data_IF_763188014002
#
_entry.id   IF_763188014002
#
_cell.length_a   1.000
_cell.length_b   1.000
_cell.length_c   1.000
_cell.angle_alpha   90.00
_cell.angle_beta   90.00
_cell.angle_gamma   90.00
#
_symmetry.space_group_name_H-M   'P 1'
#
loop_
_entity.id
_entity.type
_entity.pdbx_description
1 polymer ?
#
# COMPACT_ATOMS: atom_id res chain seq x y z
N UNK A 1 -3.55 11.52 17.37
CA UNK A 1 -4.14 10.68 16.37
C UNK A 1 -4.58 9.08 16.84
N UNK A 2 -4.09 8.95 18.25
CA UNK A 2 -3.48 7.89 19.47
C UNK A 2 -3.92 8.70 20.52
N UNK A 3 -4.65 7.98 21.21
CA UNK A 3 -4.41 8.53 23.06
C UNK A 3 -4.28 7.07 23.67
N UNK A 4 -3.71 7.12 24.86
CA UNK A 4 -3.75 6.06 25.60
C UNK A 4 -4.12 6.51 26.94
N UNK A 5 -4.54 5.64 27.70
CA UNK A 5 -5.52 5.27 28.93
C UNK A 5 -5.29 4.90 29.90
N UNK A 6 -4.84 4.83 31.22
CA UNK A 6 -4.56 3.78 32.13
C UNK A 6 -6.25 3.81 32.76
N UNK A 7 -7.00 2.95 32.66
CA UNK A 7 -8.73 3.58 33.02
C UNK A 7 -8.57 2.65 34.68
N UNK A 8 -7.69 2.00 35.15
CA UNK A 8 -7.40 1.16 36.70
C UNK A 8 -8.28 0.14 36.27
N UNK A 9 -8.89 -0.33 37.31
CA UNK A 9 -9.76 -1.43 37.25
C UNK A 9 -11.22 -1.89 37.09
N UNK A 10 -11.81 -0.09 36.62
CA UNK A 10 -12.97 0.37 36.65
C UNK A 10 -14.09 -0.77 35.46
N UNK A 11 -13.50 -1.23 34.16
CA UNK A 11 -14.43 -1.63 33.49
C UNK A 11 -14.37 -2.74 33.53
N UNK A 12 -13.50 -3.43 34.18
CA UNK A 12 -13.44 -5.11 34.40
C UNK A 12 -14.95 -5.17 35.91
N UNK A 13 -14.09 -4.40 36.51
CA UNK A 13 -15.29 -4.46 38.08
C UNK A 13 -16.80 -4.43 37.80
N UNK A 14 -17.12 -3.24 36.69
CA UNK A 14 -18.19 -3.15 36.07
C UNK A 14 -18.79 -4.54 35.12
N UNK A 15 -17.71 -4.89 34.46
CA UNK A 15 -18.12 -5.93 33.39
C UNK A 15 -18.58 -6.94 34.77
N UNK A 16 -17.74 -7.50 35.69
CA UNK A 16 -18.05 -8.77 37.04
C UNK A 16 -19.43 -8.48 37.53
N UNK A 17 -19.37 -7.26 37.91
CA UNK A 17 -21.01 -6.98 38.42
C UNK A 17 -22.19 -7.08 37.68
N UNK A 18 -22.23 -6.66 36.59
CA UNK A 18 -23.51 -7.10 35.58
C UNK A 18 -23.53 -9.08 34.81
N UNK A 19 -21.89 -9.12 34.49
CA UNK A 19 -21.92 -10.35 34.26
C UNK A 19 -22.56 -11.50 35.09
N UNK A 20 -22.07 -11.39 36.11
CA UNK A 20 -21.95 -12.46 37.26
C UNK A 20 -20.57 -13.33 36.81
N UNK A 21 -19.94 -12.98 36.24
CA UNK A 21 -18.72 -13.75 35.80
C UNK A 21 -17.29 -12.94 36.56
N UNK A 22 -16.39 -13.34 37.10
CA UNK A 22 -15.51 -13.60 37.57
C UNK A 22 -14.39 -12.82 36.57
N UNK A 23 -13.80 -11.80 36.77
CA UNK A 23 -12.93 -11.19 35.63
C UNK A 23 -11.68 -10.90 36.50
N UNK A 24 -11.48 -11.07 38.00
CA UNK A 24 -9.81 -11.37 38.24
C UNK A 24 -8.71 -12.05 38.40
N UNK A 25 -7.99 -11.94 38.23
CA UNK A 25 -6.23 -12.72 38.13
C UNK A 25 -5.81 -13.04 39.36
N UNK A 26 -5.27 -14.56 39.30
CA UNK A 26 -4.59 -14.96 40.69
C UNK A 26 -3.22 -15.45 40.30
N UNK A 27 -2.47 -14.35 40.63
CA UNK A 27 -1.14 -14.39 40.69
C UNK A 27 -0.55 -15.35 41.87
N UNK A 28 -0.04 -16.90 41.20
CA UNK A 28 0.66 -17.60 42.10
C UNK A 28 1.60 -17.57 42.89
N UNK A 29 2.82 -16.66 42.53
CA UNK A 29 3.56 -16.11 42.88
C UNK A 29 3.40 -15.03 44.53
N UNK A 30 2.75 -14.64 44.48
CA UNK A 30 2.34 -13.68 45.41
C UNK A 30 1.16 -14.29 46.30
N UNK A 31 0.37 -15.57 45.73
CA UNK A 31 -0.09 -15.88 46.23
C UNK A 31 -2.14 -15.06 46.42
N UNK A 32 -1.60 -14.01 46.07
CA UNK A 32 -3.30 -12.98 45.90
C UNK A 32 -3.71 -12.78 44.63
N UNK A 33 -5.25 -12.39 44.53
CA UNK A 33 -5.91 -12.19 43.58
C UNK A 33 -6.31 -10.56 43.23
N UNK A 34 -5.94 -10.14 42.01
CA UNK A 34 -6.94 -8.72 41.97
C UNK A 34 -7.51 -8.06 40.46
N UNK A 35 -7.98 -7.87 40.55
CA UNK A 35 -8.12 -7.15 38.96
C UNK A 35 -7.52 -6.30 38.37
N UNK A 36 -6.84 -6.79 37.34
CA UNK A 36 -6.29 -6.31 36.56
C UNK A 36 -6.64 -4.59 35.76
N UNK A 37 -5.49 -4.03 35.83
CA UNK A 37 -5.60 -3.00 35.23
C UNK A 37 -6.04 -2.13 33.81
N UNK A 38 -6.94 -1.96 33.13
CA UNK A 38 -6.87 -2.01 31.68
C UNK A 38 -6.07 -0.46 31.63
N UNK A 39 -5.14 -0.97 30.72
CA UNK A 39 -4.71 0.28 29.95
C UNK A 39 -4.90 -0.14 28.20
N UNK A 40 -5.17 1.33 28.08
CA UNK A 40 -6.53 1.26 26.44
C UNK A 40 -5.44 2.21 25.51
N UNK A 41 -4.66 1.49 24.77
CA UNK A 41 -3.98 2.29 23.49
C UNK A 41 -5.23 2.61 22.28
N UNK A 42 -5.88 3.54 22.26
CA UNK A 42 -6.92 3.72 21.16
C UNK A 42 -6.39 4.98 19.96
N UNK A 43 -6.32 3.99 18.68
CA UNK A 43 -5.89 4.83 17.52
C UNK A 43 -7.34 4.96 17.04
N UNK A 44 -7.73 6.26 16.40
CA UNK A 44 -8.66 6.28 15.47
C UNK A 44 -8.22 6.60 13.58
N UNK A 45 -8.54 4.66 13.01
CA UNK A 45 -8.32 4.73 11.66
C UNK A 45 -8.40 5.40 10.44
N UNK A 46 -9.45 6.27 10.45
CA UNK A 46 -10.06 7.31 9.74
C UNK A 46 -9.16 8.66 9.87
N UNK A 47 -8.81 9.19 10.84
CA UNK A 47 -8.21 10.22 11.43
C UNK A 47 -6.51 9.90 10.63
N UNK A 48 -6.12 8.76 10.91
CA UNK A 48 -4.86 8.73 10.81
C UNK A 48 -4.65 8.24 8.92
N UNK A 49 -5.68 7.78 8.18
CA UNK A 49 -5.89 7.53 7.15
C UNK A 49 -5.55 9.40 6.28
N UNK A 50 -6.69 9.96 6.72
CA UNK A 50 -6.47 11.30 6.67
C UNK A 50 -5.43 12.04 6.99
N UNK A 51 -4.73 12.02 7.99
CA UNK A 51 -3.28 12.46 7.95
C UNK A 51 -2.21 12.18 7.06
N UNK A 52 -1.81 10.84 6.68
CA UNK A 52 -1.38 10.30 5.59
C UNK A 52 -1.91 10.68 4.38
N UNK A 53 -2.59 11.03 4.05
CA UNK A 53 -3.26 11.54 2.90
C UNK A 53 -2.86 13.16 2.82
N UNK A 54 -3.00 13.80 4.03
CA UNK A 54 -2.57 15.00 4.07
C UNK A 54 -0.76 15.29 3.69
N UNK A 55 -0.52 14.24 4.71
CA UNK A 55 1.46 14.28 3.98
C UNK A 55 1.77 13.84 3.22
N UNK A 56 1.10 13.03 2.55
CA UNK A 56 1.29 12.70 0.88
C UNK A 56 1.06 13.58 0.08
N UNK A 57 0.18 14.60 0.00
CA UNK A 57 -0.28 15.32 -1.19
C UNK A 57 0.68 16.16 -1.58
N UNK A 58 1.50 16.43 -2.85
CA UNK A 58 2.39 17.47 -2.95
C UNK A 58 1.98 17.71 -4.44
N UNK A 59 2.25 18.46 -5.02
CA UNK A 59 2.59 19.52 -6.25
C UNK A 59 4.11 19.95 -6.72
N UNK A 60 4.64 18.91 -8.21
CA UNK A 60 5.48 19.46 -8.52
C UNK A 60 5.47 19.59 -10.07
N UNK A 61 6.90 20.07 -10.76
CA UNK A 61 6.24 20.25 -12.69
C UNK A 61 7.64 19.28 -13.28
N UNK A 62 6.25 18.95 -13.76
CA UNK A 62 7.39 17.63 -14.93
C UNK A 62 6.84 18.50 -16.62
N UNK A 63 7.93 19.04 -17.30
CA UNK A 63 8.08 19.18 -19.08
C UNK A 63 7.23 20.73 -18.66
N UNK A 64 7.27 21.29 -17.77
CA UNK A 64 6.35 23.07 -17.89
C UNK A 64 5.10 22.67 -17.78
N UNK A 65 4.61 21.44 -17.16
CA UNK A 65 2.91 21.36 -16.58
C UNK A 65 2.92 20.57 -15.11
N UNK A 66 2.35 20.99 -14.46
CA UNK A 66 1.85 20.89 -13.16
C UNK A 66 1.57 19.61 -12.86
N UNK A 67 1.92 18.50 -11.69
CA UNK A 67 2.12 17.21 -11.27
C UNK A 67 1.58 17.28 -10.02
N UNK A 68 0.11 16.72 -10.01
CA UNK A 68 -0.17 15.87 -8.63
C UNK A 68 -0.08 15.31 -8.65
N UNK A 69 0.80 14.69 -6.97
CA UNK A 69 1.40 13.56 -7.02
C UNK A 69 0.81 13.08 -5.14
N UNK A 70 0.41 11.59 -4.96
CA UNK A 70 0.50 11.40 -3.69
C UNK A 70 1.96 10.26 -3.45
N UNK A 71 2.48 11.22 -2.42
CA UNK A 71 3.82 10.20 -2.01
C UNK A 71 3.71 9.40 -1.26
N UNK A 72 2.47 8.76 -1.29
CA UNK A 72 2.58 7.62 0.01
C UNK A 72 3.13 6.91 0.17
N UNK A 73 3.85 6.14 1.34
CA UNK A 73 4.94 5.13 1.47
C UNK A 73 4.60 4.05 0.92
N UNK A 74 5.38 3.17 0.09
CA UNK A 74 4.62 1.81 -0.47
C UNK A 74 4.01 0.71 0.14
N UNK A 75 4.15 1.10 1.70
CA UNK A 75 3.27 0.07 2.66
C UNK A 75 1.65 0.83 2.38
N UNK A 76 1.77 1.70 2.58
CA UNK A 76 0.38 2.60 2.55
C UNK A 76 -0.71 2.98 1.18
N UNK A 77 0.38 2.57 0.15
CA UNK A 77 -0.31 2.79 -1.20
C UNK A 77 -1.52 1.93 -1.57
N UNK A 78 -2.57 2.22 -1.93
CA UNK A 78 -3.84 1.21 -2.45
C UNK A 78 -3.11 0.33 -3.11
N UNK A 79 -2.89 0.32 -4.46
CA UNK A 79 -1.94 -0.08 -5.39
C UNK A 79 -0.55 -0.16 -5.06
N UNK A 80 -0.05 -1.28 -5.43
CA UNK A 80 1.74 -1.17 -5.21
C UNK A 80 2.24 -1.31 -6.79
N UNK A 81 1.40 -1.70 -7.89
CA UNK A 81 2.06 -1.93 -9.19
C UNK A 81 0.94 -1.36 -9.94
N UNK A 82 1.15 -0.68 -11.00
CA UNK A 82 0.52 -0.83 -11.88
C UNK A 82 0.64 -1.46 -13.52
N UNK A 83 -0.21 -1.62 -14.05
CA UNK A 83 0.36 -2.38 -15.46
C UNK A 83 0.12 -2.08 -16.54
N UNK A 84 0.35 -1.53 -17.38
CA UNK A 84 0.45 -0.24 -18.39
C UNK A 84 0.95 -0.93 -19.68
N UNK A 85 0.22 -1.64 -20.77
CA UNK A 85 0.37 -1.79 -22.24
C UNK A 85 0.85 -0.08 -22.53
N UNK A 86 1.72 -0.05 -23.72
CA UNK A 86 2.27 1.22 -24.04
C UNK A 86 0.98 1.65 -25.24
N UNK A 87 0.42 0.47 -25.55
CA UNK A 87 -0.77 0.67 -26.93
C UNK A 87 -1.95 0.20 -26.62
N UNK A 88 -3.18 0.00 -27.12
CA UNK A 88 -4.45 -0.92 -27.14
C UNK A 88 -4.31 -2.19 -27.83
N UNK A 89 -3.20 -2.12 -28.57
CA UNK A 89 -3.15 -3.05 -30.17
C UNK A 89 -3.31 -4.46 -29.36
N UNK A 90 -3.97 -5.37 -29.96
CA UNK A 90 -3.97 -6.80 -29.84
C UNK A 90 -2.57 -7.52 -29.49
N UNK A 91 -1.82 -6.87 -29.64
CA UNK A 91 -0.06 -7.51 -29.91
C UNK A 91 0.13 -7.66 -28.53
N UNK A 92 -0.14 -6.13 -28.06
CA UNK A 92 0.74 -6.25 -26.12
C UNK A 92 -0.43 -6.75 -25.47
N UNK A 93 -2.04 -6.67 -25.66
CA UNK A 93 -2.71 -6.92 -24.56
C UNK A 93 -2.37 -8.33 -24.03
N UNK A 94 -2.39 -9.39 -24.62
CA UNK A 94 -1.65 -10.40 -24.36
C UNK A 94 -0.49 -10.32 -22.70
N UNK A 95 -0.15 -10.45 -23.51
CA UNK A 95 1.59 -10.23 -22.34
C UNK A 95 1.54 -9.44 -21.23
N UNK A 96 0.33 -7.88 -21.61
CA UNK A 96 0.04 -7.24 -20.55
C UNK A 96 -0.82 -7.69 -19.49
N UNK A 97 -1.46 -8.64 -20.12
CA UNK A 97 -2.63 -9.24 -18.82
C UNK A 97 -1.74 -10.14 -18.22
N UNK A 98 -0.56 -11.47 -19.39
CA UNK A 98 -0.47 -12.07 -18.16
C UNK A 98 0.69 -11.31 -17.32
N UNK A 99 1.37 -10.75 -17.55
CA UNK A 99 2.18 -9.66 -16.32
C UNK A 99 1.49 -9.37 -15.43
N UNK A 100 0.24 -8.72 -15.70
CA UNK A 100 -0.67 -8.53 -14.63
C UNK A 100 -1.45 -9.36 -14.12
N UNK A 101 -1.79 -10.82 -14.51
CA UNK A 101 -2.38 -11.60 -13.76
C UNK A 101 -0.73 -12.53 -12.76
N UNK A 102 0.14 -12.40 -12.79
CA UNK A 102 1.52 -12.82 -12.41
C UNK A 102 1.92 -11.86 -11.10
N UNK A 103 2.01 -10.63 -11.31
CA UNK A 103 1.85 -9.99 -10.23
C UNK A 103 0.87 -10.38 -9.17
N UNK A 104 -0.42 -9.90 -9.90
CA UNK A 104 -1.82 -9.71 -8.80
C UNK A 104 -1.84 -10.62 -8.10
N UNK A 105 -1.30 -11.75 -8.35
CA UNK A 105 -0.75 -13.26 -6.76
C UNK A 105 -0.47 -12.69 -5.98
N UNK A 106 0.43 -11.40 -5.77
CA UNK A 106 1.41 -10.83 -4.64
C UNK A 106 1.35 -9.77 -4.31
N UNK A 107 0.50 -8.40 -5.05
CA UNK A 107 0.36 -7.74 -4.85
C UNK A 107 -1.18 -6.86 -5.35
N UNK A 108 -1.50 -5.95 -4.80
CA UNK A 108 -3.06 -4.96 -5.09
C UNK A 108 -2.19 -4.27 -6.73
N UNK A 109 -2.91 -4.98 -7.72
CA UNK A 109 -2.45 -4.45 -8.89
C UNK A 109 -3.42 -3.79 -9.73
N UNK A 110 -3.10 -2.38 -10.43
CA UNK A 110 -3.85 -1.90 -11.43
C UNK A 110 -3.64 -2.15 -12.44
N UNK A 111 -4.73 -2.39 -13.89
CA UNK A 111 -4.51 -2.66 -15.23
C UNK A 111 -5.20 -1.44 -15.84
N UNK A 112 -4.38 -0.54 -16.51
CA UNK A 112 -5.45 0.56 -17.32
C UNK A 112 -4.37 0.55 -18.61
N UNK A 113 -5.25 0.48 -19.88
CA UNK A 113 -5.08 0.16 -21.03
C UNK A 113 -5.36 1.85 -22.07
N UNK A 114 -6.17 2.05 -21.15
CA UNK A 114 -6.95 3.70 -21.46
C UNK A 114 -6.04 5.00 -22.12
N UNK A 115 -6.48 5.54 -22.68
CA UNK A 115 -5.33 6.92 -23.47
C UNK A 115 -3.82 6.58 -23.48
N UNK A 116 -3.58 7.71 -23.74
CA UNK A 116 -1.82 7.84 -23.61
C UNK A 116 -1.07 7.13 -22.14
N UNK A 117 -0.10 7.02 -22.49
CA UNK A 117 0.78 6.30 -21.24
C UNK A 117 1.17 7.41 -20.26
N UNK A 118 1.49 8.77 -21.05
CA UNK A 118 1.57 9.79 -20.02
C UNK A 118 0.34 10.12 -19.22
N UNK A 119 -0.85 9.84 -19.94
CA UNK A 119 -2.00 10.40 -18.83
C UNK A 119 -2.47 9.16 -17.82
N UNK A 120 -1.96 8.19 -18.40
CA UNK A 120 -1.85 6.55 -17.30
C UNK A 120 -0.44 6.58 -16.13
N UNK A 121 0.29 7.27 -16.48
CA UNK A 121 1.23 7.66 -15.30
C UNK A 121 0.85 8.95 -14.82
N UNK A 122 0.03 9.64 -14.90
CA UNK A 122 -0.18 11.13 -14.25
C UNK A 122 -1.56 10.42 -13.27
N UNK A 123 -2.10 9.50 -13.41
CA UNK A 123 -3.49 9.39 -12.73
C UNK A 123 -2.69 8.04 -11.25
N UNK A 124 -1.70 7.85 -11.99
CA UNK A 124 -1.10 6.65 -10.72
C UNK A 124 -0.03 6.86 -9.75
N UNK A 125 0.56 8.47 -10.42
CA UNK A 125 1.24 9.23 -9.61
C UNK A 125 0.02 9.74 -8.63
N UNK A 126 -0.41 10.09 -9.16
CA UNK A 126 -1.78 11.13 -8.14
C UNK A 126 -2.85 10.01 -7.23
N UNK A 127 -2.96 8.63 -7.37
CA UNK A 127 -3.27 7.78 -6.43
C UNK A 127 -2.40 7.15 -5.46
N UNK A 128 -1.26 7.61 -6.00
CA UNK A 128 0.49 7.10 -5.23
C UNK A 128 0.49 5.70 -5.48
N UNK A 129 0.34 5.30 -6.60
CA UNK A 129 1.40 3.59 -6.94
C UNK A 129 2.10 4.06 -7.17
N UNK A 130 3.23 3.22 -6.38
CA UNK A 130 4.63 3.67 -6.35
C UNK A 130 5.44 2.57 -7.60
N UNK A 131 5.43 1.99 -8.38
CA UNK A 131 5.45 1.37 -9.49
C UNK A 131 4.73 1.16 -10.74
N UNK A 132 4.90 1.80 -11.73
CA UNK A 132 4.25 1.26 -13.30
C UNK A 132 4.89 0.44 -13.58
N UNK A 133 4.74 -0.75 -14.37
CA UNK A 133 5.38 -1.42 -15.26
C UNK A 133 4.42 -1.54 -16.33
N UNK A 134 5.46 -0.99 -17.67
CA UNK A 134 4.65 -0.49 -18.80
C UNK A 134 5.59 -1.54 -19.81
N UNK A 135 4.82 -2.32 -20.71
CA UNK A 135 4.56 -3.41 -21.73
C UNK A 135 4.76 -2.74 -23.02
N UNK A 136 5.58 -2.73 -23.74
CA UNK A 136 5.57 -2.11 -24.68
C UNK A 136 5.72 -3.02 -26.52
N UNK A 137 6.48 -2.53 -27.79
CA UNK A 137 6.88 -3.53 -28.58
C UNK A 137 7.61 -4.10 -28.38
N UNK A 138 8.99 -3.65 -27.78
CA UNK A 138 10.18 -4.39 -28.10
C UNK A 138 10.00 -5.49 -26.66
N UNK A 139 9.01 -5.63 -25.74
CA UNK A 139 9.18 -6.56 -24.86
C UNK A 139 8.36 -7.82 -25.41
N UNK A 140 7.81 -7.48 -26.24
CA UNK A 140 7.32 -9.01 -26.93
C UNK A 140 8.80 -9.81 -27.76
N UNK A 141 9.98 -9.27 -28.02
CA UNK A 141 10.74 -9.62 -28.44
C UNK A 141 11.90 -9.63 -27.38
N UNK A 142 12.61 -8.76 -26.73
CA UNK A 142 13.59 -8.96 -25.82
C UNK A 142 12.98 -9.72 -24.05
N UNK A 143 11.75 -9.58 -24.06
CA UNK A 143 11.01 -10.18 -22.50
C UNK A 143 11.93 -9.67 -21.70
N UNK A 144 11.60 -7.92 -22.10
CA UNK A 144 11.46 -7.25 -20.47
C UNK A 144 10.40 -6.24 -20.64
N UNK A 145 10.76 -5.65 -19.50
CA UNK A 145 9.61 -4.35 -19.16
C UNK A 145 10.47 -3.13 -18.73
N UNK A 146 9.44 -2.30 -18.81
CA UNK A 146 9.90 -0.77 -18.05
C UNK A 146 9.25 -0.39 -16.97
N UNK A 147 9.95 -0.72 -15.98
CA UNK A 147 9.38 0.06 -14.43
C UNK A 147 9.54 0.96 -14.47
N UNK A 148 8.67 2.14 -13.55
CA UNK A 148 8.59 3.69 -13.46
C UNK A 148 9.03 3.55 -12.19
N UNK A 149 9.27 4.55 -11.69
CA UNK A 149 9.19 4.79 -10.23
C UNK A 149 8.86 6.53 -9.88
N UNK A 150 7.77 6.22 -9.02
CA UNK A 150 6.82 7.16 -9.20
C UNK A 150 7.63 8.34 -8.56
N UNK A 151 8.28 8.63 -7.66
CA UNK A 151 8.29 10.24 -7.10
C UNK A 151 9.93 10.49 -7.63
N UNK A 152 10.91 9.67 -8.04
CA UNK A 152 12.16 10.21 -9.46
C UNK A 152 11.81 10.12 -10.35
N UNK A 153 10.34 9.44 -10.77
CA UNK A 153 10.56 9.20 -12.49
C UNK A 153 11.51 8.52 -12.85
N UNK A 154 12.60 7.84 -12.19
CA UNK A 154 13.27 6.99 -12.81
C UNK A 154 12.77 5.69 -13.61
N UNK A 155 13.39 5.14 -15.10
CA UNK A 155 12.91 4.45 -15.88
C UNK A 155 13.68 3.20 -15.61
N UNK A 156 13.84 2.07 -15.45
CA UNK A 156 14.56 0.77 -15.75
C UNK A 156 14.01 -0.40 -16.28
N UNK A 157 14.52 -0.96 -17.03
CA UNK A 157 14.53 -1.97 -18.29
C UNK A 157 14.51 -3.31 -17.65
N UNK A 158 13.49 -3.93 -16.65
CA UNK A 158 13.46 -5.26 -16.26
C UNK A 158 13.39 -6.54 -17.13
N UNK A 159 13.87 -7.35 -16.80
CA UNK A 159 13.53 -9.01 -17.36
C UNK A 159 12.42 -9.69 -16.90
N UNK A 160 11.48 -10.16 -17.50
CA UNK A 160 10.04 -10.43 -17.21
C UNK A 160 10.74 -11.41 -15.63
N UNK A 161 11.48 -12.48 -16.04
CA UNK A 161 12.26 -13.14 -15.42
C UNK A 161 12.66 -12.90 -13.69
N UNK A 162 13.12 -11.98 -14.15
CA UNK A 162 13.60 -10.81 -13.12
C UNK A 162 12.98 -9.74 -12.11
N UNK A 163 11.65 -9.59 -13.09
CA UNK A 163 10.41 -8.42 -12.24
C UNK A 163 9.88 -8.67 -10.47
N UNK A 164 9.77 -10.64 -10.67
CA UNK A 164 9.21 -9.91 -9.14
C UNK A 164 10.27 -9.92 -8.32
N UNK A 165 11.30 -10.28 -8.41
CA UNK A 165 12.78 -9.95 -7.49
C UNK A 165 12.97 -8.57 -7.01
N UNK A 166 12.93 -7.88 -8.52
CA UNK A 166 13.21 -6.21 -7.95
C UNK A 166 12.03 -5.72 -7.60
N UNK A 167 10.63 -6.09 -7.73
CA UNK A 167 9.53 -5.63 -7.16
C UNK A 167 9.66 -5.83 -5.41
N UNK A 168 9.87 -7.34 -5.22
CA UNK A 168 10.18 -7.57 -4.38
C UNK A 168 11.29 -6.52 -3.01
N UNK A 169 12.19 -6.53 -3.43
CA UNK A 169 13.68 -5.48 -3.32
C UNK A 169 12.77 -4.08 -3.06
N UNK A 170 12.29 -3.60 -4.36
CA UNK A 170 12.14 -2.11 -4.19
C UNK A 170 10.46 -2.17 -3.11
N UNK A 171 9.67 -3.23 -3.11
CA UNK A 171 8.13 -2.79 -1.91
C UNK A 171 8.88 -3.37 -0.87
N UNK A 172 9.97 -3.78 -0.31
CA UNK A 172 10.59 -4.12 0.99
C UNK A 172 9.47 -4.05 2.15
N UNK A 173 8.89 -4.81 2.81
CA UNK A 173 7.84 -4.43 3.83
C UNK A 173 6.30 -4.12 2.94
N UNK A 174 5.94 -3.60 2.11
CA UNK A 174 4.61 -3.87 1.71
C UNK A 174 3.84 -4.75 1.46
#
# INVERSE_FOLDING_TARGET
>A
LEGIAQRTDYDLKQHAQHSGERLDFFDQANNERYVPYVIEPAAGATRTMAAFMLAAYDEDEVGGEARTIMRLHPRLAPYKVAVLPLSKKDTLSPLAREVFAALSDRYMVDYDDTQSIGRRYRRQDEIGTPLCVTVDFDSLEDKAVTVRERDSMAQERIALDRLQGYLAEQLLGA
#
